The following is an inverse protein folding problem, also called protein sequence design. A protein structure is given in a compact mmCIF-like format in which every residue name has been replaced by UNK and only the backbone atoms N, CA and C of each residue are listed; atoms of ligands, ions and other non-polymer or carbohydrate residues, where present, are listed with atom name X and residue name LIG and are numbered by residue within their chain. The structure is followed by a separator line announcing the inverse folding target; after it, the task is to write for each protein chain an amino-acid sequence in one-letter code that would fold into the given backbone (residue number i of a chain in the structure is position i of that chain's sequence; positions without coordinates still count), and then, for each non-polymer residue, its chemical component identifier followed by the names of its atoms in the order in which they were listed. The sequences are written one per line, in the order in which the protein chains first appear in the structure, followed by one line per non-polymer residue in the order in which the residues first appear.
data_IF_283958781427
#
_entry.id   IF_283958781427
#
_cell.length_a   1.000
_cell.length_b   1.000
_cell.length_c   1.000
_cell.angle_alpha   90.00
_cell.angle_beta   90.00
_cell.angle_gamma   90.00
#
_symmetry.space_group_name_H-M   'P 1'
#
loop_
_entity.id
_entity.type
_entity.pdbx_description
1 polymer ?
#
# COMPACT_ATOMS: atom_id res chain seq x y z
N UNK A 1 -3.38 -6.85 -13.07
CA UNK A 1 -3.26 -5.67 -12.14
C UNK A 1 -3.70 -5.90 -10.28
N UNK A 2 -2.66 -5.43 -9.48
CA UNK A 2 -3.13 -5.43 -8.13
C UNK A 2 -3.52 -4.38 -8.04
N UNK A 3 -4.53 -3.47 -7.07
CA UNK A 3 -5.22 -2.37 -6.58
C UNK A 3 -5.32 -2.46 -5.19
N UNK A 4 -4.14 -1.50 -5.13
CA UNK A 4 -3.82 -1.52 -3.19
C UNK A 4 -4.28 0.25 -3.26
N UNK A 5 -5.34 -0.26 -1.99
CA UNK A 5 -5.37 1.24 -1.56
C UNK A 5 -4.46 1.96 -0.25
N UNK A 6 -3.68 3.16 -0.65
CA UNK A 6 -3.13 3.87 -0.23
C UNK A 6 -3.87 3.74 1.55
N UNK A 7 -3.96 3.22 2.45
CA UNK A 7 -3.97 3.55 3.90
C UNK A 7 -5.19 3.24 3.80
N UNK A 8 -5.64 2.59 3.13
CA UNK A 8 -7.03 2.01 3.25
C UNK A 8 -8.43 3.17 2.21
N UNK A 9 -7.41 4.32 1.52
CA UNK A 9 -8.20 5.15 0.96
C UNK A 9 -7.90 4.45 -0.50
N UNK A 10 -9.59 4.54 -1.09
CA UNK A 10 -9.51 4.52 -2.80
C UNK A 10 -10.54 5.41 -3.45
N UNK A 11 -11.24 6.15 -3.05
CA UNK A 11 -11.59 7.60 -3.23
C UNK A 11 -12.27 8.37 -3.02
N UNK A 12 -10.96 9.12 -3.62
CA UNK A 12 -9.99 10.54 -3.60
C UNK A 12 -9.34 10.57 -2.19
N UNK A 13 -8.71 11.92 -1.77
CA UNK A 13 -7.90 12.46 -0.82
C UNK A 13 -8.34 12.63 0.29
N UNK A 14 -9.16 11.66 0.76
CA UNK A 14 -9.67 11.87 2.61
C UNK A 14 -8.45 11.46 3.53
N UNK A 15 -7.13 12.06 3.65
CA UNK A 15 -6.50 11.48 4.88
C UNK A 15 -6.80 11.20 6.22
N UNK A 16 -7.86 12.07 6.63
CA UNK A 16 -8.56 11.98 7.88
C UNK A 16 -9.02 10.27 8.26
N UNK A 17 -9.26 9.62 7.25
CA UNK A 17 -9.49 8.05 7.56
C UNK A 17 -8.28 7.29 7.49
N UNK A 18 -6.96 7.87 7.01
CA UNK A 18 -6.02 7.06 6.80
C UNK A 18 -5.59 5.70 7.58
N UNK A 19 -4.97 4.85 7.64
CA UNK A 19 -4.62 3.95 8.47
C UNK A 19 -6.01 3.43 9.31
N UNK A 20 -7.17 3.90 9.54
CA UNK A 20 -8.01 3.88 10.39
C UNK A 20 -8.59 2.24 9.82
N UNK A 21 -9.18 1.06 10.90
CA UNK A 21 -9.25 -0.12 10.69
C UNK A 21 -10.74 -0.13 10.00
N UNK A 22 -11.71 0.92 10.52
CA UNK A 22 -13.03 0.81 9.67
C UNK A 22 -12.83 1.59 8.18
N UNK A 23 -12.14 2.02 7.80
CA UNK A 23 -11.41 2.78 6.42
C UNK A 23 -10.65 1.75 5.85
N UNK A 24 -9.76 0.65 6.21
CA UNK A 24 -9.27 -0.95 5.93
C UNK A 24 -10.88 -1.59 5.60
N UNK A 25 -11.27 -1.95 6.64
CA UNK A 25 -12.20 -2.85 6.25
C UNK A 25 -13.37 -2.25 5.17
N UNK A 26 -14.15 -1.35 4.58
CA UNK A 26 -14.28 -0.41 3.63
C UNK A 26 -13.51 -1.26 2.40
N UNK A 27 -12.33 -0.83 2.50
CA UNK A 27 -11.18 -1.06 1.23
C UNK A 27 -11.22 -2.52 0.86
N UNK A 28 -11.31 -3.22 1.61
CA UNK A 28 -11.84 -4.57 1.35
C UNK A 28 -12.61 -5.20 1.01
N UNK A 29 -13.89 -4.63 1.36
CA UNK A 29 -15.30 -4.79 0.90
C UNK A 29 -15.34 -4.44 -0.53
N UNK A 30 -14.64 -3.57 -0.49
CA UNK A 30 -14.56 -3.04 -2.41
C UNK A 30 -13.50 -3.57 -3.16
N UNK A 31 -12.72 -4.83 -2.62
CA UNK A 31 -12.40 -5.83 -3.58
C UNK A 31 -10.19 -5.55 -3.44
N UNK A 32 -10.39 -4.14 -2.92
CA UNK A 32 -9.11 -3.64 -2.77
C UNK A 32 -7.69 -4.82 -2.05
N UNK A 33 -6.90 -4.89 -2.09
CA UNK A 33 -5.63 -4.88 -0.59
C UNK A 33 -5.56 -3.20 -0.24
N UNK A 34 -4.33 -3.71 0.58
CA UNK A 34 -4.62 -2.35 1.60
C UNK A 34 -3.21 -2.13 1.89
N UNK A 35 -2.21 -0.87 1.45
CA UNK A 35 -1.06 -0.34 2.49
C UNK A 35 -1.13 0.28 3.89
N UNK A 36 -0.09 -0.05 4.31
CA UNK A 36 -0.69 0.47 5.72
C UNK A 36 0.66 0.66 6.38
N UNK A 37 0.92 2.12 7.34
CA UNK A 37 1.72 2.07 7.80
C UNK A 37 1.67 1.22 9.06
N UNK A 38 2.71 0.44 9.54
CA UNK A 38 3.03 -0.05 11.07
C UNK A 38 3.99 0.34 11.89
N UNK A 39 4.05 0.20 13.19
CA UNK A 39 4.86 0.34 14.07
C UNK A 39 5.03 -0.57 14.82
N UNK A 40 6.22 -0.94 15.14
CA UNK A 40 5.98 -2.20 16.67
C UNK A 40 6.74 -1.64 17.88
N UNK A 41 5.96 -1.29 18.96
CA UNK A 41 6.64 -0.38 19.72
C UNK A 41 5.84 -1.23 21.52
N UNK A 42 6.96 -1.23 22.19
CA UNK A 42 7.10 -2.08 23.46
C UNK A 42 5.94 -3.57 23.19
N UNK A 43 6.43 -4.57 22.01
CA UNK A 43 5.64 -5.49 21.88
C UNK A 43 4.34 -5.36 21.58
N UNK A 44 3.97 -4.70 20.98
CA UNK A 44 2.48 -4.25 20.47
C UNK A 44 2.92 -3.41 19.05
N UNK A 45 1.85 -4.33 18.26
CA UNK A 45 2.13 -3.33 16.20
C UNK A 45 0.91 -2.26 16.65
N UNK A 46 1.29 -1.46 15.83
CA UNK A 46 0.16 -0.02 15.67
C UNK A 46 0.15 0.21 14.21
N UNK A 47 -1.05 0.49 13.72
CA UNK A 47 -1.31 1.06 12.47
C UNK A 47 -1.89 2.23 12.29
N UNK A 48 -0.94 3.31 11.76
CA UNK A 48 -1.07 4.90 11.71
C UNK A 48 0.29 5.38 11.46
N UNK A 49 0.40 6.85 11.81
CA UNK A 49 1.78 7.86 11.96
C UNK A 49 2.22 7.29 13.32
N UNK A 50 3.28 8.04 13.40
CA UNK A 50 3.83 7.69 14.59
C UNK A 50 3.54 8.49 15.88
N UNK A 51 3.13 9.57 15.94
CA UNK A 51 2.86 10.18 16.49
C UNK A 51 0.52 9.88 17.56
N UNK A 52 -0.10 9.34 16.56
CA UNK A 52 -0.96 8.81 16.59
C UNK A 52 -1.55 7.19 16.16
N UNK A 53 -1.00 6.03 16.65
CA UNK A 53 -1.00 4.90 16.23
C UNK A 53 -1.76 4.49 17.02
N UNK A 54 -3.08 3.31 15.89
CA UNK A 54 -3.63 2.70 16.85
C UNK A 54 -3.39 1.77 17.17
N UNK A 55 -3.54 0.61 18.40
CA UNK A 55 -3.05 -0.92 18.58
C UNK A 55 -3.70 -1.81 17.90
N UNK A 56 -3.44 -2.98 17.20
CA UNK A 56 -3.75 -3.69 16.77
C UNK A 56 -2.77 -5.04 16.99
N UNK A 57 -3.72 -6.22 17.39
CA UNK A 57 -3.22 -7.96 17.14
C UNK A 57 -2.59 -7.75 15.90
N UNK A 58 -1.54 -8.85 16.32
CA UNK A 58 -0.81 -9.57 15.26
C UNK A 58 -1.71 -10.24 14.35
N UNK A 59 -2.52 -10.81 14.86
CA UNK A 59 -3.85 -11.53 13.50
C UNK A 59 -4.34 -10.82 12.84
N UNK A 60 -4.35 -9.91 13.30
CA UNK A 60 -5.26 -8.57 12.21
C UNK A 60 -4.42 -8.40 10.96
N UNK A 61 -3.28 -8.38 11.13
CA UNK A 61 -1.90 -7.74 10.35
C UNK A 61 -1.71 -9.06 9.00
N UNK A 62 -2.26 -10.02 9.11
CA UNK A 62 -2.16 -11.63 8.64
C UNK A 62 -2.31 -11.66 7.33
N UNK A 63 -1.84 -12.52 6.54
CA UNK A 63 -2.53 -12.66 5.31
C UNK A 63 -2.00 -11.03 4.18
N UNK A 64 -2.36 -12.14 2.56
CA UNK A 64 -1.95 -11.33 1.70
C UNK A 64 -2.82 -10.26 1.09
N UNK A 65 -3.23 -9.31 2.21
CA UNK A 65 -4.11 -8.34 1.59
C UNK A 65 -3.83 -7.18 2.06
N UNK A 66 -2.92 -7.28 3.10
CA UNK A 66 -2.30 -6.05 3.25
C UNK A 66 -0.65 -5.92 2.52
N UNK A 67 -0.49 -4.64 2.79
CA UNK A 67 1.22 -4.15 2.33
C UNK A 67 1.65 -3.38 3.38
N UNK A 68 2.36 -3.70 4.07
CA UNK A 68 2.65 -3.37 5.56
C UNK A 68 3.97 -2.91 5.17
N UNK A 69 3.78 -0.84 5.26
CA UNK A 69 4.97 -0.38 5.53
C UNK A 69 5.38 -0.46 6.35
N UNK A 70 6.53 -0.46 6.84
CA UNK A 70 7.51 -0.79 8.40
C UNK A 70 7.87 0.52 8.50
N UNK A 71 7.55 1.32 9.93
CA UNK A 71 7.62 2.61 10.03
C UNK A 71 9.17 3.05 10.37
N UNK A 72 10.00 1.79 10.85
CA UNK A 72 10.97 2.09 11.24
C UNK A 72 11.98 0.99 11.21
N UNK A 73 13.29 0.80 10.94
CA UNK A 73 14.30 -0.65 10.95
C UNK A 73 13.67 -1.59 12.09
N UNK A 74 13.66 -1.30 12.98
CA UNK A 74 13.11 -2.30 14.46
C UNK A 74 11.81 -3.00 14.11
N UNK A 75 11.00 -2.28 13.76
CA UNK A 75 9.77 -3.39 12.87
C UNK A 75 9.70 -4.17 11.88
N UNK A 76 10.73 -3.14 10.76
CA UNK A 76 10.86 -4.30 9.76
C UNK A 76 11.78 -5.80 9.99
N UNK A 77 12.36 -5.89 11.18
CA UNK A 77 13.61 -6.65 12.05
C UNK A 77 12.91 -7.32 12.22
N UNK A 78 11.45 -7.05 12.90
CA UNK A 78 10.77 -8.05 13.67
C UNK A 78 9.46 -8.65 13.26
N UNK A 79 9.50 -7.92 11.62
CA UNK A 79 8.68 -8.76 10.60
C UNK A 79 9.78 -10.21 9.62
N UNK A 80 10.99 -9.65 9.48
CA UNK A 80 11.72 -10.87 9.12
C UNK A 80 11.56 -12.12 9.89
N UNK A 81 11.27 -12.03 11.07
CA UNK A 81 11.66 -12.71 11.94
C UNK A 81 10.32 -13.74 12.21
N UNK A 82 8.99 -13.21 11.32
CA UNK A 82 7.66 -13.92 10.92
C UNK A 82 7.53 -14.86 10.43
N UNK A 83 7.33 -15.63 10.06
CA UNK A 83 6.47 -16.83 8.96
C UNK A 83 6.39 -15.82 7.82
N UNK A 84 6.50 -16.38 6.91
CA UNK A 84 6.22 -15.63 5.87
C UNK A 84 4.67 -15.27 4.90
N UNK A 85 4.21 -16.71 5.66
CA UNK A 85 2.72 -17.37 5.16
C UNK A 85 1.98 -15.82 6.12
N UNK A 86 2.71 -15.65 7.15
CA UNK A 86 1.43 -14.63 7.90
C UNK A 86 2.00 -12.93 7.40
N UNK A 87 2.29 -13.06 7.09
CA UNK A 87 3.01 -11.48 6.74
C UNK A 87 3.82 -11.71 5.18
N UNK A 88 3.08 -11.98 4.10
CA UNK A 88 3.81 -12.38 2.96
C UNK A 88 4.10 -10.23 2.73
N UNK A 89 3.72 -9.56 2.62
CA UNK A 89 3.98 -8.32 1.91
C UNK A 89 4.54 -6.89 3.04
N UNK A 90 5.09 -6.94 3.36
CA UNK A 90 6.20 -6.10 3.99
C UNK A 90 7.28 -5.21 3.47
N UNK A 91 7.86 -4.00 4.03
CA UNK A 91 9.12 -3.44 3.33
C UNK A 91 9.24 -2.45 4.92
N UNK A 92 11.04 -2.10 3.91
CA UNK A 92 11.01 -0.37 5.38
C UNK A 92 11.61 0.60 3.63
N UNK A 93 10.43 1.73 3.74
CA UNK A 93 11.60 2.42 2.46
C UNK A 93 11.40 3.82 3.86
N UNK A 94 12.76 4.09 3.99
CA UNK A 94 13.54 5.44 4.64
C UNK A 94 13.28 6.42 4.19
N UNK A 95 13.19 6.48 2.68
CA UNK A 95 13.08 7.60 1.42
C UNK A 95 11.90 7.38 0.85
N UNK A 96 10.72 7.95 0.67
CA UNK A 96 9.55 7.96 -0.27
C UNK A 96 10.02 8.24 -1.85
N UNK A 97 11.14 8.62 -1.91
CA UNK A 97 11.53 9.39 -3.40
C UNK A 97 12.57 8.10 -4.44
N UNK A 98 12.90 7.04 -3.35
CA UNK A 98 13.24 6.15 -3.56
C UNK A 98 13.19 4.56 -3.99
N UNK A 99 12.93 3.46 -4.95
CA UNK A 99 12.01 2.27 -4.31
C UNK A 99 12.48 1.41 -3.60
N UNK A 100 11.74 1.10 -2.98
CA UNK A 100 11.82 -0.33 -1.98
C UNK A 100 11.31 -1.31 -2.56
N UNK A 101 12.62 -2.49 -2.20
CA UNK A 101 12.01 -3.82 -1.87
C UNK A 101 10.96 -4.58 -1.08
N UNK A 102 10.28 -5.19 -1.73
CA UNK A 102 9.15 -6.11 -0.64
C UNK A 102 9.21 -7.55 -0.45
N UNK A 103 8.95 -8.03 0.63
CA UNK A 103 9.22 -9.42 1.26
C UNK A 103 8.82 -9.76 -0.53
N UNK A 104 7.70 -9.47 -0.93
CA UNK A 104 7.28 -10.84 -2.12
C UNK A 104 8.03 -10.65 -3.03
N UNK A 105 9.33 -9.91 -3.33
CA UNK A 105 10.09 -9.73 -4.27
C UNK A 105 9.50 -8.69 -5.33
N UNK A 106 8.54 -7.31 -5.09
CA UNK A 106 7.87 -6.61 -5.92
C UNK A 106 8.38 -5.23 -5.51
N UNK A 107 8.52 -4.50 -6.50
CA UNK A 107 9.55 -2.99 -6.38
C UNK A 107 8.41 -2.00 -5.77
N UNK A 108 8.50 -1.21 -4.67
CA UNK A 108 7.75 -0.77 -4.33
C UNK A 108 8.01 0.66 -4.94
N UNK A 109 7.37 1.46 -6.07
CA UNK A 109 7.94 2.36 -6.85
C UNK A 109 7.42 3.57 -6.63
N UNK A 110 8.02 5.15 -6.45
CA UNK A 110 6.96 6.14 -6.61
C UNK A 110 7.19 6.23 -7.46
N UNK A 111 5.77 7.37 -7.73
CA UNK A 111 4.88 7.75 -9.21
C UNK A 111 5.87 8.70 -10.01
N UNK A 112 6.86 8.93 -9.48
CA UNK A 112 7.93 9.86 -10.38
C UNK A 112 8.74 8.96 -10.76
N UNK A 113 9.28 7.73 -10.69
CA UNK A 113 10.48 6.70 -11.41
C UNK A 113 9.73 5.61 -12.15
N UNK A 114 10.70 5.34 -13.49
CA UNK A 114 10.14 4.60 -14.62
C UNK A 114 9.43 3.53 -13.57
N UNK A 115 8.74 2.43 -14.29
CA UNK A 115 7.97 1.60 -13.67
C UNK A 115 8.35 0.43 -14.84
N UNK A 116 8.13 -0.97 -14.52
CA UNK A 116 8.33 -2.49 -15.43
C UNK A 116 6.97 -3.44 -14.09
N UNK A 117 7.05 -4.61 -15.20
CA UNK A 117 6.34 -5.55 -14.12
C UNK A 117 6.11 -5.96 -13.23
N UNK A 118 7.77 -5.88 -12.31
CA UNK A 118 7.64 -6.26 -11.20
C UNK A 118 7.14 -4.98 -10.26
N UNK A 119 6.84 -3.94 -10.76
CA UNK A 119 6.75 -2.62 -10.15
C UNK A 119 5.23 -2.58 -9.73
N UNK A 120 5.01 -2.07 -7.70
CA UNK A 120 3.94 -1.53 -7.76
C UNK A 120 3.93 0.27 -7.53
N UNK A 121 3.29 1.12 -8.69
CA UNK A 121 3.30 2.38 -9.13
C UNK A 121 2.62 2.93 -7.64
N UNK A 122 3.33 3.84 -6.65
CA UNK A 122 2.72 4.14 -5.60
C UNK A 122 2.44 6.21 -5.66
N UNK A 123 0.94 6.55 -6.01
CA UNK A 123 0.56 7.90 -6.05
C UNK A 123 1.32 8.33 -7.00
N UNK A 124 0.41 7.56 -8.21
CA UNK A 124 0.48 8.65 -9.67
C UNK A 124 0.04 9.58 -10.04
N UNK A 125 -0.82 9.67 -9.40
CA UNK A 125 -1.42 10.91 -8.95
C UNK A 125 -0.94 12.62 -8.26
N UNK A 126 0.14 12.07 -7.40
CA UNK A 126 0.43 13.05 -7.30
C UNK A 126 1.94 13.56 -7.82
N UNK A 127 2.53 12.85 -8.63
CA UNK A 127 3.28 12.65 -9.52
C UNK A 127 3.01 13.92 -10.81
N UNK A 128 1.59 12.74 -11.74
CA UNK A 128 0.88 13.59 -12.49
C UNK A 128 -0.15 13.04 -12.63
N UNK A 129 -1.14 13.65 -12.24
CA UNK A 129 -2.64 12.76 -12.92
C UNK A 129 -2.92 12.10 -14.11
N UNK A 130 -1.94 12.86 -15.46
CA UNK A 130 -2.40 11.82 -16.26
C UNK A 130 -1.52 10.70 -16.55
N UNK A 131 -0.77 10.34 -15.35
CA UNK A 131 -0.18 9.01 -15.07
C UNK A 131 -1.42 7.50 -14.74
N UNK A 132 -2.45 8.35 -14.57
CA UNK A 132 -3.61 7.63 -14.34
C UNK A 132 -4.09 6.70 -14.70
N UNK A 133 -3.86 7.41 -16.25
CA UNK A 133 -4.25 6.69 -18.18
C UNK A 133 -3.38 5.73 -18.20
N UNK A 134 -1.81 5.85 -17.70
CA UNK A 134 -1.31 4.95 -18.43
C UNK A 134 -0.56 4.24 -17.72
N UNK A 135 -0.66 3.96 -16.14
CA UNK A 135 -0.32 3.38 -14.74
C UNK A 135 -0.62 1.76 -15.58
N UNK A 136 -1.86 1.28 -15.76
CA UNK A 136 -1.98 0.15 -16.36
C UNK A 136 -1.28 -1.13 -17.38
N UNK A 137 -0.35 -0.02 -18.60
CA UNK A 137 0.38 -0.58 -19.23
C UNK A 137 1.55 -1.91 -18.59
N UNK A 138 2.16 -1.37 -17.88
CA UNK A 138 3.32 -1.89 -17.35
C UNK A 138 3.84 -2.03 -16.11
N UNK A 139 2.82 -1.92 -14.99
CA UNK A 139 3.05 -2.50 -13.60
C UNK A 139 2.50 -3.52 -12.87
N UNK A 140 2.98 -4.04 -12.16
CA UNK A 140 2.33 -5.63 -11.43
C UNK A 140 1.09 -5.03 -10.50
N UNK A 141 1.12 -3.35 -10.09
CA UNK A 141 -0.12 -3.24 -9.48
C UNK A 141 0.19 -1.46 -8.83
N UNK A 142 -1.04 -1.13 -8.72
CA UNK A 142 -0.80 0.37 -8.34
C UNK A 142 -1.39 0.75 -7.01
N UNK A 143 -0.78 1.20 -6.44
CA UNK A 143 -1.28 1.64 -4.70
C UNK A 143 -1.48 3.33 -5.24
N UNK A 144 -2.49 3.45 -5.02
CA UNK A 144 -3.42 4.75 -5.29
C UNK A 144 -4.74 5.21 -4.19
N UNK A 145 -4.98 6.53 -3.94
CA UNK A 145 -5.91 6.94 -2.94
C UNK A 145 -7.62 7.07 -4.50
N UNK A 146 -7.23 7.04 -5.25
CA UNK A 146 -7.92 6.86 -6.33
C UNK A 146 -8.72 5.49 -7.41
N UNK A 147 -8.46 4.50 -6.98
CA UNK A 147 -8.85 3.52 -7.19
C UNK A 147 -9.87 3.20 -7.97
N UNK A 148 -10.94 3.36 -7.44
CA UNK A 148 -12.29 3.61 -7.72
C UNK A 148 -12.28 4.11 -9.35
N UNK A 149 -11.54 5.08 -9.41
CA UNK A 149 -11.83 6.20 -10.67
C UNK A 149 -10.90 5.23 -11.62
N UNK A 150 -9.31 4.66 -11.34
CA UNK A 150 -8.41 4.10 -11.96
C UNK A 150 -9.36 2.54 -13.17
N UNK A 151 -9.92 1.91 -12.01
CA UNK A 151 -10.56 0.53 -11.97
C UNK A 151 -12.10 0.58 -12.89
N UNK A 152 -12.41 2.09 -12.45
CA UNK A 152 -13.88 2.02 -13.45
C UNK A 152 -13.29 2.46 -15.11
N UNK A 153 -11.91 3.46 -15.34
CA UNK A 153 -11.76 3.42 -16.45
C UNK A 153 -11.07 2.59 -17.07
N UNK A 154 -10.65 1.66 -16.44
CA UNK A 154 -9.87 0.23 -17.11
C UNK A 154 -11.18 -0.73 -17.45
N UNK A 155 -12.78 -0.95 -16.96
CA UNK A 155 -13.34 -1.62 -17.54
C UNK A 155 -14.36 -0.34 -18.34
N UNK A 156 -14.06 0.56 -18.41
CA UNK A 156 -15.14 1.13 -19.74
C UNK A 156 -14.54 1.40 -21.21
N UNK A 157 -12.93 0.86 -20.86
CA UNK A 157 -12.16 1.12 -22.16
C UNK A 157 -11.73 2.22 -22.52
N UNK A 158 -12.33 3.03 -22.07
CA UNK A 158 -11.84 4.43 -21.63
C UNK A 158 -10.23 4.80 -21.54
N UNK A 159 -9.47 3.78 -22.19
CA UNK A 159 -7.85 3.93 -22.65
C UNK A 159 -7.65 4.08 -23.71
N UNK A 160 -7.81 5.58 -24.05
CA UNK A 160 -6.84 5.75 -25.91
C UNK A 160 -5.77 6.57 -25.23
#
# INVERSE_FOLDING_TARGET
MLYISYQGIYDGQNYEYANMPDQIGKSFNNGFACMVDVWRIDNTLYVGPEEAPIPVTDKYLQGNRFWIKCGNQETYDWFTTQPIRHYPNYFYQPNSMVNALTRSDKLWTPGTVPVNNTSIIVLPEIADRGLLSTVHLRCYGVCSTYLTFIKRMRNEGEWY
#
